data_IF_512851347086
#
_entry.id   IF_512851347086
#
_cell.length_a   1.000
_cell.length_b   1.000
_cell.length_c   1.000
_cell.angle_alpha   90.00
_cell.angle_beta   90.00
_cell.angle_gamma   90.00
#
_symmetry.space_group_name_H-M   'P 1'
#
loop_
_entity.id
_entity.type
_entity.pdbx_description
1 polymer ?
#
# COMPACT_ATOMS: atom_id res chain seq x y z
N UNK A 1 -11.80 1.00 -28.79
CA UNK A 1 -13.12 0.79 -28.38
C UNK A 1 -12.37 0.09 -26.96
N UNK A 2 -12.03 0.22 -25.56
CA UNK A 2 -11.50 -0.40 -24.51
C UNK A 2 -12.80 -1.54 -24.07
N UNK A 3 -12.30 -2.49 -23.64
CA UNK A 3 -13.14 -3.70 -23.39
C UNK A 3 -12.65 -3.83 -21.64
N UNK A 4 -13.57 -4.05 -21.20
CA UNK A 4 -13.09 -4.87 -19.73
C UNK A 4 -12.13 -6.24 -19.89
N UNK A 5 -11.46 -6.36 -18.87
CA UNK A 5 -10.39 -7.87 -19.29
C UNK A 5 -11.01 -8.61 -18.47
N UNK A 6 -10.70 -10.33 -19.16
CA UNK A 6 -11.17 -11.51 -18.68
C UNK A 6 -10.29 -11.89 -17.68
N UNK A 7 -11.18 -12.20 -16.32
CA UNK A 7 -9.88 -12.79 -14.93
C UNK A 7 -8.33 -13.78 -15.92
N UNK A 8 -8.49 -13.65 -16.29
CA UNK A 8 -7.09 -14.78 -17.04
C UNK A 8 -5.95 -13.58 -17.27
N UNK A 9 -6.33 -12.63 -17.82
CA UNK A 9 -5.73 -11.41 -18.48
C UNK A 9 -5.51 -10.51 -17.72
N UNK A 10 -6.32 -10.28 -15.97
CA UNK A 10 -6.35 -9.50 -14.96
C UNK A 10 -4.75 -10.57 -14.41
N UNK A 11 -4.93 -11.73 -14.10
CA UNK A 11 -4.12 -12.28 -13.46
C UNK A 11 -2.37 -12.13 -14.73
N UNK A 12 -2.57 -12.37 -15.64
CA UNK A 12 -1.16 -12.16 -16.81
C UNK A 12 -0.82 -10.84 -16.02
N UNK A 13 -1.48 -9.62 -16.06
CA UNK A 13 -1.20 -8.36 -16.19
C UNK A 13 -0.28 -7.99 -14.62
N UNK A 14 -1.14 -8.64 -13.35
CA UNK A 14 -0.77 -8.95 -11.81
C UNK A 14 0.48 -9.56 -12.34
N UNK A 15 0.79 -10.79 -12.82
CA UNK A 15 2.17 -11.34 -12.94
C UNK A 15 3.45 -10.49 -13.55
N UNK A 16 2.88 -9.70 -14.65
CA UNK A 16 3.97 -8.63 -15.42
C UNK A 16 4.78 -7.95 -14.07
N UNK A 17 3.43 -7.04 -13.56
CA UNK A 17 4.05 -6.00 -12.59
C UNK A 17 4.65 -6.64 -11.38
N UNK A 18 4.14 -7.37 -11.36
CA UNK A 18 4.85 -8.22 -9.82
C UNK A 18 6.24 -8.74 -10.39
N UNK A 19 6.87 -9.21 -11.42
CA UNK A 19 8.23 -9.66 -12.10
C UNK A 19 9.14 -7.86 -12.13
N UNK A 20 8.24 -6.59 -11.76
CA UNK A 20 9.47 -5.63 -11.99
C UNK A 20 9.10 -5.06 -11.03
N UNK A 21 9.09 -5.34 -9.59
CA UNK A 21 8.65 -5.01 -8.09
C UNK A 21 9.79 -6.10 -7.57
N UNK A 22 10.39 -5.45 -6.84
CA UNK A 22 11.80 -5.98 -5.95
C UNK A 22 11.60 -5.61 -4.68
N UNK A 23 11.49 -4.03 -4.51
CA UNK A 23 10.73 -3.82 -3.49
C UNK A 23 9.94 -4.51 -1.67
N UNK A 24 10.19 -4.82 -1.04
CA UNK A 24 9.06 -5.20 -0.26
C UNK A 24 8.37 -3.93 0.91
N UNK A 25 7.07 -4.32 0.46
CA UNK A 25 6.01 -3.53 1.19
C UNK A 25 5.86 -4.18 2.50
N UNK A 26 5.40 -3.49 4.13
CA UNK A 26 4.75 -3.93 4.83
C UNK A 26 3.59 -2.76 5.70
N UNK A 27 3.28 -3.18 6.42
CA UNK A 27 1.70 -1.82 7.16
C UNK A 27 2.21 -2.09 8.78
N UNK A 28 2.05 -0.73 9.46
CA UNK A 28 1.43 -0.74 10.75
C UNK A 28 0.11 -0.51 10.85
N UNK A 29 -0.78 -0.74 11.45
CA UNK A 29 -1.79 -0.34 11.79
C UNK A 29 -1.98 0.16 13.39
N UNK A 30 -2.06 0.97 13.81
CA UNK A 30 -1.92 1.58 15.06
C UNK A 30 -3.46 2.04 15.68
N UNK A 31 -4.03 1.25 16.55
CA UNK A 31 -5.15 1.65 16.92
C UNK A 31 -6.43 2.44 16.27
N UNK A 32 -6.53 1.24 14.81
CA UNK A 32 -7.40 1.31 13.50
C UNK A 32 -8.88 0.59 14.18
N UNK A 33 -9.76 1.37 14.72
CA UNK A 33 -10.98 0.47 15.82
C UNK A 33 -11.89 0.16 14.80
N UNK A 34 -11.59 0.66 13.61
CA UNK A 34 -12.98 0.34 13.25
C UNK A 34 -12.78 -0.63 11.96
N UNK A 35 -13.42 -1.59 12.38
CA UNK A 35 -13.51 -3.03 11.16
C UNK A 35 -13.43 -2.38 10.04
N UNK A 36 -14.52 -1.72 9.28
CA UNK A 36 -14.63 -1.48 7.58
C UNK A 36 -12.87 -0.98 7.07
N UNK A 37 -12.85 0.41 8.22
CA UNK A 37 -11.32 0.71 7.84
C UNK A 37 -9.83 -0.31 7.59
N UNK A 38 -10.47 -1.16 8.80
CA UNK A 38 -8.81 -2.64 8.62
C UNK A 38 -9.23 -3.14 7.54
N UNK A 39 -10.36 -3.64 7.18
CA UNK A 39 -10.89 -4.54 6.31
C UNK A 39 -10.54 -3.84 4.95
N UNK A 40 -10.74 -2.55 4.73
CA UNK A 40 -10.49 -1.85 3.52
C UNK A 40 -8.71 -1.52 3.09
N UNK A 41 -7.99 -1.38 4.15
CA UNK A 41 -6.50 -1.42 4.36
C UNK A 41 -6.17 -2.74 4.31
N UNK A 42 -6.46 -4.17 4.31
CA UNK A 42 -5.96 -5.30 4.04
C UNK A 42 -6.22 -5.87 2.94
N UNK A 43 -7.45 -5.38 2.46
CA UNK A 43 -7.62 -5.24 1.15
C UNK A 43 -6.52 -5.07 -0.16
N UNK A 44 -6.07 -3.28 0.61
CA UNK A 44 -5.17 -2.47 -0.50
C UNK A 44 -4.14 -2.89 -0.22
N UNK A 45 -3.39 -3.10 0.91
CA UNK A 45 -2.39 -3.93 1.20
C UNK A 45 -2.44 -4.95 0.11
N UNK A 46 -3.03 -5.89 0.28
CA UNK A 46 -2.99 -7.83 -0.68
C UNK A 46 -2.57 -7.27 -2.25
N UNK A 47 -3.23 -5.90 -2.79
CA UNK A 47 -3.51 -5.59 -3.97
C UNK A 47 -1.99 -5.14 -4.41
N UNK A 48 -1.34 -4.13 -3.67
CA UNK A 48 0.22 -3.53 -3.79
C UNK A 48 1.22 -4.70 -3.55
N UNK A 49 0.79 -5.73 -2.88
CA UNK A 49 1.50 -6.65 -2.35
C UNK A 49 2.60 -6.57 -1.34
N UNK A 50 2.18 -6.27 -0.14
CA UNK A 50 2.05 -6.44 1.42
C UNK A 50 2.61 -7.26 1.69
N UNK A 51 3.85 -7.89 2.49
CA UNK A 51 3.51 -9.09 2.71
C UNK A 51 3.93 -9.22 4.32
N UNK A 52 3.76 -8.43 4.89
CA UNK A 52 3.94 -8.62 6.63
C UNK A 52 2.21 -7.21 6.87
N UNK A 53 2.06 -6.86 8.23
CA UNK A 53 0.98 -6.42 8.91
C UNK A 53 1.29 -6.07 10.42
N UNK A 54 1.40 -5.39 10.84
CA UNK A 54 1.57 -5.05 12.29
C UNK A 54 0.57 -4.21 13.01
N UNK A 55 -0.60 -5.38 13.73
CA UNK A 55 -1.68 -4.58 13.95
C UNK A 55 -1.47 -4.43 15.61
N UNK A 56 -1.73 -2.97 15.83
CA UNK A 56 -1.10 -2.08 16.81
C UNK A 56 -2.20 -1.77 18.16
N UNK A 57 -1.79 -2.11 19.35
CA UNK A 57 -2.60 -1.20 20.20
C UNK A 57 -4.41 -1.74 20.24
N UNK A 58 -5.08 -0.85 20.00
CA UNK A 58 -6.63 -1.32 19.60
C UNK A 58 -6.68 -1.36 18.53
N UNK A 59 -6.59 -1.82 17.45
CA UNK A 59 -6.99 -2.16 16.30
C UNK A 59 -8.13 -3.42 16.23
N UNK A 60 -8.56 -2.96 15.62
CA UNK A 60 -9.98 -4.37 14.90
C UNK A 60 -9.32 -5.47 14.79
N UNK A 61 -10.11 -6.78 15.25
CA UNK A 61 -9.74 -8.22 15.53
C UNK A 61 -9.92 -8.81 13.85
N UNK A 62 -8.79 -8.77 12.86
CA UNK A 62 -8.64 -9.47 11.46
C UNK A 62 -9.82 -10.17 11.48
N UNK A 63 -10.57 -11.53 12.28
CA UNK A 63 -11.23 -11.97 12.12
C UNK A 63 -12.50 -11.69 12.33
N UNK A 64 -13.02 -10.05 12.87
CA UNK A 64 -14.19 -9.67 13.29
C UNK A 64 -15.12 -9.68 11.89
N UNK A 65 -16.24 -10.14 11.95
CA UNK A 65 -17.21 -10.43 10.29
C UNK A 65 -17.42 -8.92 9.77
N UNK A 66 -16.90 -8.20 10.08
CA UNK A 66 -17.47 -6.64 9.47
C UNK A 66 -15.87 -6.16 9.27
N UNK A 67 -14.64 -6.87 8.98
CA UNK A 67 -13.81 -7.02 8.60
C UNK A 67 -13.57 -7.96 7.17
N UNK A 68 -13.90 -8.73 7.23
CA UNK A 68 -14.32 -10.19 6.18
C UNK A 68 -15.27 -9.62 5.20
N UNK A 69 -16.13 -8.29 5.69
CA UNK A 69 -17.14 -7.65 4.30
C UNK A 69 -16.01 -6.68 3.63
N UNK A 70 -15.20 -5.53 3.62
CA UNK A 70 -14.46 -5.08 3.20
C UNK A 70 -12.88 -5.98 2.40
N UNK A 71 -12.34 -7.02 3.18
CA UNK A 71 -10.95 -7.47 3.04
C UNK A 71 -11.51 -8.67 1.94
N UNK A 72 -12.66 -9.18 2.03
CA UNK A 72 -12.87 -10.11 0.91
C UNK A 72 -12.26 -11.30 0.82
N UNK A 73 -11.75 -11.25 2.24
CA UNK A 73 -10.49 -12.97 2.07
C UNK A 73 -9.06 -12.39 1.99
N UNK A 74 -8.77 -10.91 1.56
CA UNK A 74 -7.37 -10.72 1.79
C UNK A 74 -7.01 -10.88 2.55
N UNK A 75 -7.52 -10.86 4.07
CA UNK A 75 -6.63 -10.83 5.56
C UNK A 75 -5.56 -11.93 5.33
N UNK A 76 -6.26 -13.03 4.46
CA UNK A 76 -5.43 -15.09 5.30
C UNK A 76 -4.39 -14.48 3.30
N UNK A 77 -4.09 -13.82 2.98
CA UNK A 77 -2.82 -12.97 2.05
C UNK A 77 -1.67 -12.39 2.43
N UNK A 78 -2.00 -12.11 3.83
CA UNK A 78 -1.01 -11.43 4.48
C UNK A 78 -0.30 -11.87 5.99
N UNK A 79 0.97 -11.91 5.86
CA UNK A 79 1.22 -12.37 7.09
C UNK A 79 0.89 -11.26 8.22
N UNK A 80 0.12 -11.63 9.30
CA UNK A 80 -0.78 -10.51 10.26
C UNK A 80 0.10 -11.09 11.82
N UNK A 81 0.20 -9.91 11.82
CA UNK A 81 1.10 -10.16 13.50
C UNK A 81 0.47 -9.00 14.75
N UNK A 82 0.53 -9.83 15.57
CA UNK A 82 -0.21 -8.43 17.27
C UNK A 82 0.84 -7.80 17.41
N UNK A 83 0.65 -6.37 18.04
CA UNK A 83 1.86 -5.91 18.88
C UNK A 83 0.86 -5.20 19.94
N UNK A 84 1.37 -4.49 21.41
CA UNK A 84 1.18 -4.22 22.14
C UNK A 84 0.71 -2.70 22.04
N UNK A 85 1.88 -2.06 21.21
CA UNK A 85 2.00 -0.42 20.69
C UNK A 85 2.36 -0.48 18.91
N UNK A 86 2.61 0.74 18.65
CA UNK A 86 2.77 1.06 17.47
C UNK A 86 4.61 1.25 17.47
N UNK A 87 5.28 1.49 18.62
CA UNK A 87 6.58 1.63 18.60
C UNK A 87 6.88 -0.12 19.30
N UNK A 88 6.30 -0.66 19.46
CA UNK A 88 6.67 -2.15 19.26
C UNK A 88 6.97 -2.41 17.80
N UNK A 89 5.72 -2.49 17.33
CA UNK A 89 5.39 -2.93 15.77
C UNK A 89 6.56 -2.01 15.05
N UNK A 90 6.99 -0.71 14.63
CA UNK A 90 7.87 -0.10 14.07
C UNK A 90 9.53 -1.26 14.52
N UNK A 91 10.08 -1.20 15.88
CA UNK A 91 10.67 -2.11 16.20
C UNK A 91 10.79 -3.52 15.31
N UNK A 92 9.58 -4.48 15.44
CA UNK A 92 9.98 -5.72 14.65
C UNK A 92 9.51 -5.65 13.14
N UNK A 93 9.25 -4.37 12.38
CA UNK A 93 9.25 -3.79 11.07
C UNK A 93 10.97 -3.61 10.58
N UNK A 94 11.41 -2.69 11.58
CA UNK A 94 13.05 -2.06 11.35
C UNK A 94 13.90 -3.66 11.50
N UNK A 95 13.63 -4.78 12.47
CA UNK A 95 14.24 -5.91 12.60
C UNK A 95 13.85 -7.10 11.32
N UNK A 96 12.87 -6.63 10.68
CA UNK A 96 12.72 -7.36 9.52
C UNK A 96 13.16 -6.42 8.14
N UNK A 97 14.02 -5.46 8.51
CA UNK A 97 14.46 -4.88 7.38
C UNK A 97 13.75 -4.04 6.85
N UNK A 98 12.88 -3.49 7.21
CA UNK A 98 12.07 -2.21 6.84
C UNK A 98 12.45 -0.64 7.07
N UNK A 99 12.28 0.41 6.05
CA UNK A 99 12.44 1.32 6.91
C UNK A 99 11.09 1.62 7.40
N UNK A 100 10.49 2.11 8.21
CA UNK A 100 9.41 2.80 8.81
C UNK A 100 8.93 4.26 8.59
N UNK A 101 7.72 4.68 7.77
CA UNK A 101 7.28 5.68 7.45
C UNK A 101 6.42 5.56 7.93
N UNK A 102 5.85 7.03 8.61
CA UNK A 102 4.66 7.13 9.43
C UNK A 102 4.23 8.25 9.12
N UNK A 103 2.53 8.15 8.47
CA UNK A 103 1.76 8.71 7.19
C UNK A 103 0.62 9.30 8.80
N UNK A 104 1.37 11.30 9.01
CA UNK A 104 0.65 11.97 9.43
C UNK A 104 0.97 12.66 9.29
N UNK A 105 0.20 14.09 9.80
CA UNK A 105 0.16 15.48 9.53
C UNK A 105 1.04 15.78 11.07
N UNK A 106 2.31 15.83 11.21
CA UNK A 106 3.03 16.15 12.09
C UNK A 106 3.57 17.21 12.33
N UNK A 107 4.52 17.84 13.62
CA UNK A 107 5.34 18.83 12.81
C UNK A 107 7.19 18.27 12.48
N UNK A 108 7.57 18.53 11.71
CA UNK A 108 8.69 18.06 10.80
C UNK A 108 8.66 17.16 10.01
N UNK A 109 7.04 16.82 9.78
CA UNK A 109 6.90 16.15 8.62
C UNK A 109 7.17 16.77 6.97
N UNK A 110 7.15 15.49 6.15
CA UNK A 110 7.80 15.57 4.69
C UNK A 110 6.34 15.31 3.90
N UNK A 111 6.16 15.98 2.24
CA UNK A 111 5.16 15.45 1.48
C UNK A 111 5.50 14.27 1.09
N UNK A 112 4.54 13.17 0.88
CA UNK A 112 4.48 12.35 0.73
C UNK A 112 5.48 11.67 -0.59
N UNK A 113 5.52 12.35 -1.27
CA UNK A 113 5.82 12.68 -2.61
C UNK A 113 7.37 12.78 -2.70
N UNK A 114 8.03 13.17 -1.38
CA UNK A 114 9.49 13.40 -0.55
C UNK A 114 10.00 12.84 0.68
N UNK A 115 9.48 11.53 0.29
CA UNK A 115 9.10 10.36 1.61
C UNK A 115 10.07 9.52 1.02
N UNK A 116 11.09 8.65 1.80
CA UNK A 116 11.92 8.04 1.91
C UNK A 116 11.09 6.53 1.37
N UNK A 117 9.98 6.86 0.14
CA UNK A 117 9.47 4.91 0.04
C UNK A 117 10.38 4.34 -1.03
N UNK A 118 11.46 4.61 -1.46
CA UNK A 118 12.08 3.23 -2.33
C UNK A 118 12.78 2.23 -1.31
N UNK A 119 12.97 1.18 -2.17
CA UNK A 119 13.63 0.31 -1.26
C UNK A 119 12.22 -1.03 -0.37
N UNK A 120 12.84 -1.15 1.15
CA UNK A 120 11.89 -2.16 2.10
C UNK A 120 11.56 -0.84 2.24
N UNK A 121 10.42 -0.80 2.57
CA UNK A 121 9.11 0.48 3.18
C UNK A 121 8.18 -0.45 4.41
N UNK A 122 7.62 -0.20 5.36
CA UNK A 122 6.87 -0.10 6.10
C UNK A 122 6.06 1.10 6.59
N UNK A 123 4.69 1.16 5.83
CA UNK A 123 3.71 2.31 6.12
C UNK A 123 3.26 2.23 7.52
N UNK A 124 3.18 3.28 8.34
CA UNK A 124 2.51 3.29 9.22
C UNK A 124 1.49 4.18 9.44
N UNK A 125 0.48 4.06 10.23
CA UNK A 125 -1.05 4.22 10.06
C UNK A 125 -1.48 4.72 11.80
N UNK A 126 -2.30 5.52 12.22
CA UNK A 126 -2.13 5.85 13.31
C UNK A 126 -4.10 5.62 13.29
N UNK A 127 -4.52 5.78 14.41
CA UNK A 127 -5.90 5.67 14.66
C UNK A 127 -7.00 7.11 14.23
N UNK A 128 -8.28 6.60 13.55
CA UNK A 128 -9.17 7.68 13.12
C UNK A 128 -8.95 8.57 13.62
N UNK A 129 -9.20 9.31 15.19
CA UNK A 129 -9.87 10.02 15.73
C UNK A 129 -8.07 10.59 16.00
N UNK A 130 -6.97 10.31 16.87
CA UNK A 130 -5.65 11.14 17.24
C UNK A 130 -4.93 10.44 16.48
N UNK A 131 -4.77 9.93 15.20
CA UNK A 131 -3.52 9.67 14.47
C UNK A 131 -2.60 8.76 14.97
N UNK A 132 -1.19 9.16 14.45
CA UNK A 132 -0.15 8.24 14.80
C UNK A 132 0.07 8.47 16.25
N UNK A 133 0.26 7.52 17.16
CA UNK A 133 1.10 7.68 18.63
C UNK A 133 2.34 8.50 18.77
N UNK A 134 2.74 9.67 19.53
CA UNK A 134 3.88 10.36 19.59
C UNK A 134 5.26 9.29 19.91
N UNK A 135 4.36 8.00 20.63
CA UNK A 135 5.97 6.62 20.86
C UNK A 135 5.93 6.08 19.35
N UNK A 136 5.43 6.07 18.33
CA UNK A 136 5.18 5.90 17.35
C UNK A 136 5.83 6.49 16.43
N UNK A 137 5.56 8.16 16.26
CA UNK A 137 6.49 8.67 15.50
C UNK A 137 7.71 8.68 15.91
N UNK A 138 8.22 9.21 17.12
CA UNK A 138 9.43 8.57 17.49
C UNK A 138 10.22 7.51 17.31
N UNK A 139 9.67 6.19 16.94
CA UNK A 139 9.96 4.90 16.79
C UNK A 139 10.25 5.02 15.00
N UNK A 140 9.74 5.68 14.18
CA UNK A 140 9.95 5.82 12.65
C UNK A 140 10.58 6.16 12.00
N UNK A 141 11.27 6.27 10.85
CA UNK A 141 12.39 6.82 10.53
C UNK A 141 12.14 7.61 9.52
N UNK A 142 10.88 7.83 9.40
CA UNK A 142 10.68 9.41 8.57
C UNK A 142 8.85 9.37 9.12
N UNK A 143 8.62 10.77 8.80
CA UNK A 143 7.18 10.72 9.02
C UNK A 143 6.53 12.02 7.65
N UNK A 144 5.43 11.77 7.15
CA UNK A 144 5.11 11.97 5.98
C UNK A 144 3.66 12.49 6.07
N UNK A 145 3.49 13.16 5.25
CA UNK A 145 1.80 13.69 4.90
C UNK A 145 1.81 13.56 3.37
N UNK A 146 0.07 13.39 3.54
CA UNK A 146 -0.32 13.76 2.10
C UNK A 146 -1.21 15.51 2.01
N UNK A 147 -0.22 16.07 0.98
CA UNK A 147 -0.77 17.92 0.76
C UNK A 147 -1.93 17.69 0.31
N UNK A 148 -2.72 17.89 0.83
CA UNK A 148 -3.93 18.58 1.13
C UNK A 148 -4.45 19.82 0.78
N UNK A 149 -5.17 20.34 -0.70
CA UNK A 149 -5.64 21.56 -0.84
C UNK A 149 -7.02 22.18 -0.39
N UNK A 150 -7.62 20.72 0.32
CA UNK A 150 -8.95 21.58 0.88
C UNK A 150 -9.28 21.69 2.01
N UNK A 151 -10.61 22.19 2.56
CA UNK A 151 -10.37 22.66 3.65
C UNK A 151 -10.79 21.50 4.89
N UNK A 152 -11.08 20.56 4.44
CA UNK A 152 -11.04 19.27 5.30
C UNK A 152 -9.93 19.17 6.07
N UNK A 153 -9.38 18.66 6.95
CA UNK A 153 -8.03 18.47 8.05
C UNK A 153 -7.69 17.05 7.63
N UNK A 154 -8.34 16.05 7.40
CA UNK A 154 -7.77 14.96 7.56
C UNK A 154 -8.58 13.67 6.47
N UNK A 155 -8.23 13.02 5.84
CA UNK A 155 -8.74 11.94 5.16
C UNK A 155 -9.13 10.63 6.05
N UNK A 156 -9.74 10.18 5.47
CA UNK A 156 -9.96 8.08 6.32
C UNK A 156 -8.76 7.32 6.22
N UNK A 157 -8.36 6.52 7.08
CA UNK A 157 -7.37 6.25 7.33
C UNK A 157 -6.79 5.29 6.42
N UNK A 158 -8.10 4.37 5.76
CA UNK A 158 -8.09 3.45 4.54
C UNK A 158 -7.22 4.24 3.10
N UNK A 159 -8.58 5.40 2.94
CA UNK A 159 -7.82 6.03 1.93
C UNK A 159 -6.44 6.73 2.04
N UNK A 160 -6.00 7.38 3.07
CA UNK A 160 -4.52 7.90 3.26
C UNK A 160 -3.92 6.55 3.44
N UNK A 161 -3.84 5.48 3.56
CA UNK A 161 -2.89 3.80 3.05
C UNK A 161 -2.82 4.09 1.76
N UNK A 162 -4.44 3.47 1.18
CA UNK A 162 -4.08 3.53 -0.27
C UNK A 162 -3.11 4.61 -1.16
N UNK A 163 -3.39 5.98 -0.80
CA UNK A 163 -2.59 6.38 -1.59
C UNK A 163 -1.15 6.63 -1.19
N UNK A 164 -0.92 6.23 0.11
CA UNK A 164 0.63 5.68 0.28
C UNK A 164 1.13 4.85 0.03
N UNK A 165 0.68 3.40 -0.16
CA UNK A 165 0.94 1.91 -0.72
C UNK A 165 1.21 2.43 -2.52
N UNK A 166 0.07 2.98 -2.82
CA UNK A 166 0.22 3.60 -4.42
C UNK A 166 1.02 4.33 -4.66
N UNK A 167 1.72 5.32 -3.92
CA UNK A 167 3.15 5.92 -4.29
C UNK A 167 4.32 5.32 -3.64
N UNK A 168 3.88 4.57 -3.22
CA UNK A 168 5.55 4.04 -3.09
C UNK A 168 5.60 3.07 -4.22
N UNK A 169 4.69 2.38 -4.79
CA UNK A 169 4.60 1.36 -6.01
C UNK A 169 4.95 2.26 -7.39
N UNK A 170 4.29 3.19 -7.42
CA UNK A 170 4.61 4.50 -8.64
C UNK A 170 6.42 4.90 -8.95
N UNK A 171 6.76 4.68 -7.54
CA UNK A 171 8.22 5.36 -7.33
C UNK A 171 9.50 4.33 -7.92
N UNK A 172 8.75 3.20 -7.13
CA UNK A 172 9.40 2.08 -7.32
C UNK A 172 9.57 1.67 -8.82
N UNK A 173 8.17 1.48 -9.86
CA UNK A 173 8.07 1.52 -11.03
C UNK A 173 8.41 2.58 -11.84
N UNK A 174 8.57 3.96 -11.08
CA UNK A 174 9.12 4.69 -12.42
C UNK A 174 10.89 4.88 -12.51
N UNK A 175 11.53 4.54 -11.34
CA UNK A 175 12.61 3.83 -11.17
C UNK A 175 13.60 2.91 -12.07
N UNK A 176 12.39 1.94 -12.05
CA UNK A 176 12.61 1.08 -12.78
C UNK A 176 12.50 0.92 -14.52
N UNK A 177 12.64 2.32 -15.03
CA UNK A 177 12.36 3.06 -16.60
C UNK A 177 11.38 3.02 -16.96
N UNK A 178 10.86 2.74 -18.26
CA UNK A 178 9.97 3.82 -19.09
C UNK A 178 9.25 2.04 -19.47
N UNK A 179 9.45 0.51 -19.49
CA UNK A 179 8.82 -0.25 -20.00
C UNK A 179 7.91 -0.73 -18.58
N UNK A 180 6.52 0.20 -18.69
CA UNK A 180 5.62 -0.37 -18.08
C UNK A 180 4.85 -1.12 -19.15
N UNK A 181 4.56 -2.33 -18.72
CA UNK A 181 3.81 -3.15 -19.73
C UNK A 181 3.10 -2.39 -20.60
N UNK A 182 3.11 -2.11 -21.68
CA UNK A 182 2.48 -0.74 -22.71
C UNK A 182 1.19 -1.50 -22.58
N UNK A 183 -0.03 -0.69 -22.51
CA UNK A 183 -1.22 -0.95 -23.47
C UNK A 183 -1.17 -1.78 -24.42
N UNK A 184 -0.32 -1.36 -25.04
CA UNK A 184 -0.13 -2.43 -26.44
C UNK A 184 0.02 -3.89 -25.99
N UNK A 185 0.40 -4.26 -24.61
CA UNK A 185 0.57 -5.78 -24.36
C UNK A 185 -0.26 -6.04 -24.20
N UNK A 186 -1.41 -5.65 -24.02
CA UNK A 186 -2.88 -6.45 -23.11
C UNK A 186 -3.32 -7.36 -24.17
N UNK A 187 -3.68 -8.68 -23.84
CA UNK A 187 -3.86 -9.82 -24.52
C UNK A 187 -5.53 -9.08 -25.56
N UNK A 188 -4.75 -9.18 -27.03
CA UNK A 188 -6.31 -9.22 -27.34
C UNK A 188 -6.05 -8.02 -28.71
N UNK A 189 -4.83 -7.37 -28.76
CA UNK A 189 -4.59 -6.46 -29.66
C UNK A 189 -4.18 -7.31 -30.89
N UNK A 190 -5.10 -7.01 -32.10
CA UNK A 190 -4.26 -7.65 -33.20
C UNK A 190 -3.33 -7.37 -34.09
N UNK A 191 -2.46 -8.43 -33.89
CA UNK A 191 -0.67 -8.23 -34.64
C UNK A 191 -1.37 -7.23 -36.00
N UNK A 192 -0.17 -5.85 -36.18
CA UNK A 192 -0.18 -5.31 -37.24
C UNK A 192 0.70 -6.39 -37.88
N UNK A 193 -0.15 -6.15 -38.77
CA UNK A 193 -0.10 -7.51 -40.17
C UNK A 193 1.50 -6.88 -40.96
N UNK A 194 2.48 -7.13 -41.32
CA UNK A 194 3.24 -7.08 -42.31
C UNK A 194 2.78 -6.34 -43.21
N UNK A 195 3.53 -5.10 -44.07
CA UNK A 195 3.25 -5.13 -45.10
C UNK A 195 3.14 -6.09 -46.45
N UNK A 196 2.47 -5.97 -47.03
CA UNK A 196 2.96 -7.36 -48.19
C UNK A 196 3.57 -6.35 -49.49
N UNK A 197 4.52 -6.93 -49.78
CA UNK A 197 5.59 -6.63 -50.99
C UNK A 197 4.58 -7.39 -51.94
N UNK A 198 4.56 -6.06 -53.06
CA UNK A 198 3.86 -6.50 -54.03
C UNK A 198 4.75 -6.45 -54.96
N UNK A 199 5.36 -7.65 -55.66
CA UNK A 199 6.14 -7.26 -56.86
C UNK A 199 5.31 -7.03 -57.87
#
# INVERSE_FOLDING_TARGET
MSRQLRPTDVKRLNRLWRRRTEGRLALIAESVTQPFNLGSILRTAAVFGVEAAWLAGNTADPSHPQVGKTALGSEAKLRLERTRTGAEAARAAREAGFRVVALELAEGAMALHEAPLEGDVCIALGAEDHGCSPTLLAAADATAYIPQVGRVGSLNVAVAASIALAEARRREWAASGPEAPGAHEAPGAPGAGAPATRD
#
